data_IF_717726193971
#
_entry.id   IF_717726193971
#
_cell.length_a   1.000
_cell.length_b   1.000
_cell.length_c   1.000
_cell.angle_alpha   90.00
_cell.angle_beta   90.00
_cell.angle_gamma   90.00
#
_symmetry.space_group_name_H-M   'P 1'
#
loop_
_entity.id
_entity.type
_entity.pdbx_description
1 polymer ?
#
# COMPACT_ATOMS: atom_id res chain seq x y z
N UNK A 1 -24.25 -5.83 5.00
CA UNK A 1 -24.91 -7.53 4.44
C UNK A 1 -24.42 -8.51 5.16
N UNK A 2 -23.60 -8.66 4.57
CA UNK A 2 -22.51 -10.22 4.73
C UNK A 2 -21.65 -10.21 6.19
N UNK A 3 -21.05 -8.72 6.77
CA UNK A 3 -20.31 -8.74 7.73
C UNK A 3 -21.55 -8.85 9.11
N UNK A 4 -23.06 -8.78 8.74
CA UNK A 4 -24.07 -8.92 9.89
C UNK A 4 -24.53 -10.21 9.93
N UNK A 5 -24.46 -10.90 8.71
CA UNK A 5 -25.24 -12.55 8.61
C UNK A 5 -23.94 -13.23 9.06
N UNK A 6 -22.39 -13.10 8.54
CA UNK A 6 -21.21 -13.81 9.10
C UNK A 6 -21.04 -13.40 10.94
N UNK A 7 -21.23 -12.33 10.75
CA UNK A 7 -20.38 -11.58 12.35
C UNK A 7 -18.83 -11.83 12.46
N UNK A 8 -18.61 -11.63 11.07
CA UNK A 8 -16.68 -11.45 11.02
C UNK A 8 -15.97 -10.10 10.80
N UNK A 9 -15.22 -10.09 11.28
CA UNK A 9 -14.91 -8.67 10.51
C UNK A 9 -14.96 -8.96 9.13
N UNK A 10 -14.78 -7.72 8.35
CA UNK A 10 -14.13 -7.93 6.84
C UNK A 10 -12.57 -8.59 6.45
N UNK A 11 -11.84 -7.90 7.49
CA UNK A 11 -10.24 -8.52 7.14
C UNK A 11 -10.41 -10.35 7.89
N UNK A 12 -11.05 -10.68 8.27
CA UNK A 12 -11.17 -12.02 8.69
C UNK A 12 -12.33 -12.91 8.16
N UNK A 13 -13.25 -12.44 7.20
CA UNK A 13 -13.85 -13.21 5.94
C UNK A 13 -12.86 -13.81 4.64
N UNK A 14 -12.05 -12.33 4.57
CA UNK A 14 -10.96 -11.97 3.68
C UNK A 14 -10.14 -13.36 3.56
N UNK A 15 -9.77 -13.34 5.09
CA UNK A 15 -8.54 -14.23 5.62
C UNK A 15 -8.68 -15.59 5.21
N UNK A 16 -10.03 -15.94 5.74
CA UNK A 16 -10.88 -17.51 5.69
C UNK A 16 -10.95 -17.82 4.23
N UNK A 17 -11.13 -17.03 3.21
CA UNK A 17 -11.33 -17.13 1.91
C UNK A 17 -10.08 -17.48 1.19
N UNK A 18 -8.62 -16.52 1.80
CA UNK A 18 -7.76 -16.72 1.15
C UNK A 18 -7.17 -18.17 1.78
N UNK A 19 -7.62 -18.23 2.90
CA UNK A 19 -7.18 -19.84 3.26
C UNK A 19 -7.74 -20.87 2.67
N UNK A 20 -8.87 -20.84 2.77
CA UNK A 20 -10.19 -21.73 1.74
C UNK A 20 -9.34 -22.13 0.45
N UNK A 21 -9.28 -21.24 -0.46
CA UNK A 21 -8.77 -20.90 -1.55
C UNK A 21 -7.53 -22.23 -1.66
N UNK A 22 -6.46 -21.28 -0.70
CA UNK A 22 -5.11 -22.41 -0.27
C UNK A 22 -5.10 -23.63 0.29
N UNK A 23 -5.79 -24.25 0.49
CA UNK A 23 -5.91 -25.08 1.64
C UNK A 23 -7.36 -26.48 0.97
N UNK A 24 -7.67 -25.84 0.12
CA UNK A 24 -8.95 -26.87 0.16
C UNK A 24 -8.65 -27.72 -1.11
N UNK A 25 -9.22 -28.41 -2.00
CA UNK A 25 -9.36 -29.24 -3.06
C UNK A 25 -10.32 -28.20 -4.08
N UNK A 26 -9.60 -28.21 -5.42
CA UNK A 26 -10.62 -27.46 -6.69
C UNK A 26 -10.81 -28.25 -7.64
N UNK A 27 -12.19 -27.92 -8.31
CA UNK A 27 -12.64 -28.92 -9.09
C UNK A 27 -12.92 -27.74 -10.41
N UNK A 28 -11.73 -28.32 -11.59
CA UNK A 28 -11.64 -28.04 -13.33
C UNK A 28 -13.20 -28.22 -13.48
N UNK A 29 -13.47 -27.21 -14.86
CA UNK A 29 -14.61 -27.04 -15.17
C UNK A 29 -15.15 -28.17 -16.31
N UNK A 30 -13.55 -29.04 -16.42
CA UNK A 30 -13.97 -30.96 -16.70
C UNK A 30 -14.15 -31.53 -15.69
N UNK A 31 -14.32 -31.19 -14.28
CA UNK A 31 -14.50 -32.32 -12.97
C UNK A 31 -13.64 -32.85 -12.47
N UNK A 32 -12.56 -32.29 -12.98
CA UNK A 32 -10.99 -32.69 -12.72
C UNK A 32 -10.67 -32.57 -11.25
N UNK A 33 -10.08 -32.84 -9.96
CA UNK A 33 -10.35 -32.46 -8.53
C UNK A 33 -8.77 -32.21 -8.83
N UNK A 34 -8.35 -31.09 -8.66
CA UNK A 34 -6.92 -30.65 -7.90
C UNK A 34 -6.81 -30.45 -6.73
N UNK A 35 -5.79 -30.95 -6.37
CA UNK A 35 -5.58 -31.05 -4.48
C UNK A 35 -5.30 -29.47 -4.13
N UNK A 36 -5.15 -29.27 -2.87
CA UNK A 36 -5.05 -28.15 -2.13
C UNK A 36 -3.15 -27.42 -2.77
N UNK A 37 -3.40 -26.10 -3.02
CA UNK A 37 -2.38 -25.50 -3.62
C UNK A 37 -1.07 -25.61 -2.20
N UNK A 38 -1.61 -25.80 -1.23
CA UNK A 38 -0.50 -25.77 -0.10
C UNK A 38 -1.08 -27.31 0.47
N UNK A 39 -0.85 -28.25 0.22
CA UNK A 39 -1.37 -29.92 0.76
C UNK A 39 -0.45 -29.79 2.38
N UNK A 40 0.39 -29.50 2.73
CA UNK A 40 1.26 -30.06 3.78
C UNK A 40 0.40 -28.95 4.84
N UNK A 41 0.55 -28.16 4.93
CA UNK A 41 -0.25 -26.77 5.53
C UNK A 41 -1.62 -27.10 5.69
N UNK A 42 -2.32 -27.77 4.96
CA UNK A 42 -3.90 -27.85 4.93
C UNK A 42 -3.99 -29.01 6.02
N UNK A 43 -3.31 -30.46 5.83
CA UNK A 43 -3.16 -31.07 7.07
C UNK A 43 -2.74 -30.49 7.76
N UNK A 44 -1.39 -29.76 8.33
CA UNK A 44 -1.80 -29.19 9.74
C UNK A 44 -2.99 -28.79 10.57
N UNK A 45 -3.68 -27.78 9.42
CA UNK A 45 -4.91 -27.14 9.91
C UNK A 45 -6.05 -28.27 10.06
N UNK A 46 -6.02 -29.18 9.45
CA UNK A 46 -6.94 -30.08 9.58
C UNK A 46 -6.98 -30.98 11.11
N UNK A 47 -5.79 -31.55 10.77
CA UNK A 47 -5.06 -31.56 12.19
C UNK A 47 -4.99 -31.11 13.72
N UNK A 48 -5.12 -29.40 13.15
CA UNK A 48 -5.89 -28.39 14.61
C UNK A 48 -4.21 -28.49 15.53
N UNK A 49 -3.02 -28.78 14.71
CA UNK A 49 -1.87 -28.76 14.63
C UNK A 49 -1.44 -26.72 14.51
N UNK A 50 -1.70 -26.13 13.85
CA UNK A 50 -1.92 -24.57 13.52
C UNK A 50 -3.01 -23.99 13.30
N UNK A 51 -3.19 -23.08 13.87
CA UNK A 51 -4.08 -21.58 13.18
C UNK A 51 -4.32 -21.20 11.99
N UNK A 52 -5.78 -20.26 11.52
CA UNK A 52 -5.28 -19.30 10.15
C UNK A 52 -4.27 -17.97 10.50
N UNK A 53 -3.80 -18.10 11.56
CA UNK A 53 -2.49 -17.03 11.53
C UNK A 53 -1.55 -17.77 10.94
N UNK A 54 -1.22 -18.39 11.32
CA UNK A 54 0.23 -19.63 10.71
C UNK A 54 -0.17 -19.63 9.39
N UNK A 55 -1.28 -20.07 8.50
CA UNK A 55 -1.68 -20.24 7.06
C UNK A 55 -1.56 -19.06 6.67
N UNK A 56 -1.93 -17.86 7.43
CA UNK A 56 -1.88 -16.81 6.63
C UNK A 56 -0.32 -16.55 6.64
N UNK A 57 0.86 -16.79 7.50
CA UNK A 57 2.16 -16.64 7.12
C UNK A 57 2.77 -17.56 6.10
N UNK A 58 2.06 -18.89 5.91
CA UNK A 58 2.82 -19.50 5.21
C UNK A 58 2.30 -19.49 3.59
N UNK A 59 0.94 -18.57 3.50
CA UNK A 59 0.69 -17.95 2.17
C UNK A 59 0.91 -17.06 1.62
N UNK A 60 2.15 -15.79 2.97
CA UNK A 60 2.48 -14.27 2.61
C UNK A 60 3.75 -15.42 1.67
N UNK A 61 4.59 -15.49 2.79
CA UNK A 61 5.64 -16.31 2.23
C UNK A 61 5.78 -17.00 1.12
N UNK A 62 5.46 -17.99 0.53
CA UNK A 62 5.13 -18.58 -0.37
C UNK A 62 4.81 -17.52 -1.57
N UNK A 63 3.85 -16.85 -1.45
CA UNK A 63 3.50 -15.56 -2.53
C UNK A 63 4.77 -14.61 -2.75
N UNK A 64 6.00 -14.70 -1.89
CA UNK A 64 6.72 -14.26 -1.58
C UNK A 64 8.04 -14.53 -2.68
N UNK A 65 8.06 -16.20 -2.87
CA UNK A 65 8.74 -16.73 -3.44
C UNK A 65 8.98 -16.64 -5.21
N UNK A 66 10.11 -15.91 -5.68
CA UNK A 66 10.28 -16.04 -7.40
C UNK A 66 9.82 -16.59 -8.08
N UNK A 67 8.84 -16.36 -9.65
CA UNK A 67 8.58 -16.99 -10.01
C UNK A 67 9.43 -18.24 -11.10
N UNK A 68 10.09 -18.10 -11.09
CA UNK A 68 11.64 -18.81 -11.56
C UNK A 68 11.91 -19.88 -10.80
N UNK A 69 11.58 -19.92 -9.48
CA UNK A 69 12.10 -21.12 -9.20
C UNK A 69 11.11 -22.00 -9.49
N UNK A 70 12.04 -23.03 -9.22
CA UNK A 70 11.39 -24.78 -10.06
C UNK A 70 10.14 -25.02 -8.69
N UNK A 71 8.95 -25.79 -9.43
CA UNK A 71 8.14 -26.53 -8.92
C UNK A 71 7.94 -27.04 -7.47
N UNK A 72 9.37 -28.37 -7.58
CA UNK A 72 9.67 -28.82 -6.91
C UNK A 72 10.65 -28.07 -5.46
N UNK A 73 11.02 -27.10 -5.82
CA UNK A 73 12.26 -26.53 -4.66
C UNK A 73 10.75 -25.50 -4.04
N UNK A 74 9.58 -25.13 -4.83
CA UNK A 74 8.47 -24.45 -4.39
C UNK A 74 7.82 -25.30 -3.00
N UNK A 75 7.86 -27.00 -3.68
CA UNK A 75 6.97 -27.42 -2.37
C UNK A 75 7.53 -27.77 -1.60
N UNK A 76 9.04 -28.25 -1.95
CA UNK A 76 10.11 -28.22 -0.37
C UNK A 76 10.22 -27.09 0.34
N UNK A 77 9.95 -25.74 0.03
CA UNK A 77 9.79 -25.06 0.72
C UNK A 77 8.61 -24.88 2.11
N UNK A 78 7.29 -24.90 1.06
CA UNK A 78 5.72 -25.52 1.87
C UNK A 78 6.17 -26.47 3.09
N UNK A 79 6.52 -27.81 2.82
CA UNK A 79 7.23 -28.83 3.68
C UNK A 79 8.08 -28.21 4.70
N UNK A 80 8.94 -27.31 4.55
CA UNK A 80 9.97 -26.70 5.29
C UNK A 80 9.20 -25.75 6.55
N UNK A 81 8.33 -24.86 5.95
CA UNK A 81 7.65 -24.01 6.48
C UNK A 81 6.34 -24.50 7.43
N UNK A 82 6.17 -25.75 6.92
CA UNK A 82 5.04 -26.20 7.66
C UNK A 82 5.89 -27.28 8.94
N UNK A 83 6.79 -27.65 8.84
CA UNK A 83 8.02 -27.71 9.73
C UNK A 83 7.95 -26.58 11.22
N UNK A 84 8.27 -25.74 10.51
CA UNK A 84 8.31 -24.59 11.64
C UNK A 84 7.20 -24.21 12.32
N UNK A 85 5.79 -24.30 11.63
CA UNK A 85 4.80 -23.94 12.01
C UNK A 85 4.65 -24.93 13.46
N UNK A 86 5.09 -25.88 13.23
CA UNK A 86 4.85 -27.29 14.21
C UNK A 86 5.26 -26.58 15.34
N UNK A 87 6.56 -25.71 15.21
CA UNK A 87 7.38 -25.48 16.72
C UNK A 87 7.69 -24.09 16.96
N UNK A 88 7.47 -23.26 16.33
CA UNK A 88 7.24 -21.78 16.54
C UNK A 88 5.87 -20.78 16.39
N UNK A 89 5.75 -19.94 16.82
CA UNK A 89 4.28 -18.93 16.80
C UNK A 89 4.70 -17.99 15.20
N UNK A 90 3.44 -17.66 14.96
CA UNK A 90 3.33 -17.40 13.37
C UNK A 90 4.46 -16.50 13.43
N UNK A 91 4.65 -15.16 14.00
CA UNK A 91 6.01 -14.18 13.85
C UNK A 91 7.04 -14.59 13.68
N UNK A 92 7.44 -15.51 14.43
CA UNK A 92 9.17 -16.24 14.16
C UNK A 92 8.98 -16.97 13.02
N UNK A 93 7.97 -17.53 12.52
CA UNK A 93 8.02 -18.56 10.96
C UNK A 93 7.63 -17.27 10.25
N UNK A 94 7.32 -16.25 10.22
CA UNK A 94 7.38 -15.37 9.13
C UNK A 94 8.94 -14.77 9.13
N UNK A 95 9.60 -14.63 10.09
CA UNK A 95 11.12 -14.33 10.24
C UNK A 95 12.11 -15.46 9.35
N UNK A 96 12.00 -16.36 9.81
CA UNK A 96 12.56 -17.55 9.43
C UNK A 96 12.18 -17.70 7.91
N UNK A 97 11.10 -17.67 7.34
CA UNK A 97 10.36 -18.06 6.23
C UNK A 97 10.94 -16.58 4.77
N UNK A 98 11.17 -15.68 5.45
CA UNK A 98 11.45 -14.56 4.67
C UNK A 98 13.15 -14.97 4.34
N UNK A 99 13.98 -15.25 5.78
CA UNK A 99 15.25 -15.47 5.39
C UNK A 99 14.90 -17.10 4.06
N UNK A 100 14.35 -17.68 4.33
CA UNK A 100 14.62 -19.05 3.34
C UNK A 100 14.11 -18.23 2.16
N UNK A 101 13.23 -17.31 1.64
CA UNK A 101 13.14 -16.53 0.42
C UNK A 101 14.55 -16.27 0.03
N UNK A 102 15.17 -14.93 0.84
CA UNK A 102 16.58 -14.95 0.45
C UNK A 102 17.46 -15.83 0.57
N UNK A 103 17.48 -16.94 0.39
CA UNK A 103 18.44 -18.20 0.81
C UNK A 103 17.57 -18.74 -0.81
N UNK A 104 16.66 -18.95 -1.10
CA UNK A 104 16.15 -19.28 -2.72
C UNK A 104 16.95 -18.08 -3.55
N UNK A 105 16.74 -17.23 -3.27
CA UNK A 105 17.32 -15.60 -4.34
C UNK A 105 18.27 -15.04 -3.97
N UNK A 106 19.30 -15.64 -3.33
CA UNK A 106 20.51 -14.79 -2.57
C UNK A 106 21.43 -13.24 -3.75
N UNK A 107 20.93 -13.54 -5.05
CA UNK A 107 21.39 -12.58 -5.59
C UNK A 107 20.12 -11.56 -5.80
N UNK A 108 19.13 -11.32 -5.51
CA UNK A 108 17.75 -11.09 -5.89
C UNK A 108 17.27 -11.40 -7.66
N UNK A 109 17.83 -11.97 -8.62
CA UNK A 109 18.45 -11.85 -9.38
C UNK A 109 17.08 -12.64 -10.56
N UNK A 110 16.43 -13.66 -9.54
CA UNK A 110 14.85 -14.59 -9.90
C UNK A 110 14.04 -13.35 -9.78
N UNK A 111 13.72 -12.55 -8.91
CA UNK A 111 12.69 -11.84 -9.03
C UNK A 111 12.92 -10.95 -10.66
N UNK A 112 12.24 -10.77 -11.30
CA UNK A 112 12.16 -9.45 -12.67
C UNK A 112 10.72 -9.22 -13.05
N UNK A 113 10.42 -8.45 -14.06
CA UNK A 113 9.18 -7.78 -14.23
C UNK A 113 8.01 -8.36 -14.18
N UNK A 114 7.98 -9.93 -14.29
CA UNK A 114 6.68 -10.49 -13.99
C UNK A 114 6.44 -10.51 -12.56
N UNK A 115 7.16 -10.86 -11.52
CA UNK A 115 7.02 -10.37 -9.94
C UNK A 115 6.80 -9.32 -9.66
N UNK A 116 7.66 -8.48 -9.93
CA UNK A 116 7.37 -7.37 -9.92
C UNK A 116 5.98 -6.61 -10.29
N UNK A 117 5.54 -7.00 -11.96
CA UNK A 117 4.03 -6.75 -12.08
C UNK A 117 2.81 -6.92 -11.05
N UNK A 118 3.44 -8.36 -10.27
CA UNK A 118 2.56 -9.02 -9.54
C UNK A 118 2.28 -8.38 -8.38
N UNK A 119 3.28 -7.32 -8.20
CA UNK A 119 3.69 -6.49 -6.75
C UNK A 119 2.96 -5.47 -6.10
N UNK A 120 3.02 -4.73 -8.00
CA UNK A 120 3.02 -3.32 -7.91
C UNK A 120 1.37 -3.20 -7.46
N UNK A 121 1.50 -1.49 -6.74
CA UNK A 121 -0.08 -1.66 -6.80
C UNK A 121 -0.21 -0.09 -5.38
N UNK A 122 -1.58 0.64 -5.41
CA UNK A 122 -1.02 1.61 -4.71
C UNK A 122 -3.05 1.59 -4.26
N UNK A 123 -3.48 1.85 -2.82
CA UNK A 123 -4.41 1.02 -2.42
C UNK A 123 -4.47 2.32 -1.61
N UNK A 124 -5.57 2.92 -1.75
CA UNK A 124 -6.19 3.93 -0.36
C UNK A 124 -7.11 3.26 0.80
N UNK A 125 -6.53 3.58 1.75
CA UNK A 125 -7.79 2.67 2.93
C UNK A 125 -8.61 3.70 2.74
N UNK A 126 -9.69 3.23 3.63
CA UNK A 126 -11.12 3.78 4.37
C UNK A 126 -10.62 4.83 5.54
N UNK A 127 -11.14 6.52 5.46
CA UNK A 127 -11.40 7.61 6.04
C UNK A 127 -11.14 6.91 7.55
N UNK A 128 -10.07 6.96 8.41
CA UNK A 128 -10.63 7.15 10.14
C UNK A 128 -11.42 7.99 10.05
N UNK A 129 -11.51 8.07 11.91
CA UNK A 129 -12.07 8.61 12.45
C UNK A 129 -11.89 10.17 12.34
N UNK A 130 -10.71 10.54 12.09
CA UNK A 130 -10.23 11.92 11.78
C UNK A 130 -10.27 12.28 10.24
N UNK A 131 -10.64 11.42 9.48
CA UNK A 131 -10.79 11.59 8.10
C UNK A 131 -9.45 11.37 7.62
N UNK A 132 -8.65 11.09 7.65
CA UNK A 132 -6.95 10.52 7.14
C UNK A 132 -7.47 8.99 6.99
N UNK A 133 -6.60 8.87 5.72
CA UNK A 133 -6.80 7.68 5.06
C UNK A 133 -5.19 7.12 4.93
N UNK A 134 -5.02 5.57 4.79
CA UNK A 134 -3.68 5.50 5.07
C UNK A 134 -3.28 4.65 3.52
N UNK A 135 -2.21 5.39 3.34
CA UNK A 135 -1.83 5.24 1.78
C UNK A 135 -1.02 3.69 1.75
N UNK A 136 -1.67 2.75 0.94
CA UNK A 136 -0.05 1.60 1.12
C UNK A 136 -0.01 0.64 -0.12
N UNK A 137 1.04 0.04 -0.95
CA UNK A 137 1.83 -0.46 -1.47
C UNK A 137 2.77 -0.32 -1.34
N UNK A 138 3.30 -1.54 -3.27
CA UNK A 138 4.79 -1.03 -3.40
C UNK A 138 4.51 -0.25 -4.78
N UNK A 139 5.87 0.22 -5.33
CA UNK A 139 5.83 1.09 -6.46
C UNK A 139 7.11 0.34 -6.88
N UNK A 140 6.74 0.22 -8.44
CA UNK A 140 7.53 -0.91 -9.36
C UNK A 140 9.07 0.11 -9.56
N UNK A 141 10.21 -0.24 -9.77
CA UNK A 141 11.62 0.86 -9.76
C UNK A 141 11.11 1.92 -10.13
N UNK A 142 10.94 2.20 -11.64
CA UNK A 142 10.64 3.36 -12.73
C UNK A 142 9.55 4.22 -11.56
N UNK A 143 8.26 3.91 -11.09
CA UNK A 143 7.54 4.80 -10.45
C UNK A 143 7.93 5.25 -9.48
N UNK A 144 9.13 4.49 -8.57
CA UNK A 144 10.22 5.01 -7.35
C UNK A 144 10.49 5.93 -7.48
N UNK A 145 11.55 5.55 -8.94
CA UNK A 145 12.85 7.15 -9.24
C UNK A 145 11.39 7.83 -9.61
N UNK A 146 10.52 7.84 -10.32
CA UNK A 146 9.39 9.50 -10.80
C UNK A 146 8.91 9.73 -8.80
N UNK A 147 8.77 8.84 -8.17
CA UNK A 147 8.27 9.46 -6.94
C UNK A 147 9.21 10.48 -6.35
N UNK A 148 10.94 9.90 -6.23
CA UNK A 148 11.30 10.08 -5.61
C UNK A 148 12.15 11.60 -6.22
N UNK A 149 12.08 11.81 -7.68
CA UNK A 149 12.56 13.27 -8.27
C UNK A 149 11.18 14.01 -8.02
N UNK A 150 9.94 13.84 -8.22
CA UNK A 150 8.65 14.61 -7.89
C UNK A 150 9.09 15.39 -6.33
N UNK A 151 9.36 14.16 -5.57
CA UNK A 151 9.15 14.64 -4.13
C UNK A 151 10.39 15.41 -3.61
N UNK A 152 11.65 15.35 -4.66
CA UNK A 152 12.94 15.98 -4.27
C UNK A 152 12.56 17.79 -4.97
N UNK A 153 11.81 17.86 -5.74
CA UNK A 153 12.02 19.20 -5.79
C UNK A 153 10.16 19.57 -5.37
N UNK A 154 9.13 19.27 -5.14
CA UNK A 154 7.94 19.84 -4.78
C UNK A 154 7.95 19.63 -3.20
N UNK A 155 8.49 18.21 -2.75
CA UNK A 155 8.69 18.48 -1.25
C UNK A 155 9.96 19.03 -0.37
N UNK A 156 10.79 19.75 -1.23
CA UNK A 156 11.59 20.70 -0.72
C UNK A 156 11.22 21.80 0.81
N UNK A 157 12.23 22.07 1.20
CA UNK A 157 11.96 22.74 2.56
C UNK A 157 11.34 24.18 1.96
N UNK A 158 10.01 24.81 2.70
CA UNK A 158 9.84 25.74 2.59
C UNK A 158 8.60 25.71 1.04
N UNK A 159 8.48 24.93 0.15
CA UNK A 159 7.63 24.74 -1.10
C UNK A 159 6.40 24.34 -0.25
N UNK A 160 5.29 24.65 -1.32
CA UNK A 160 4.11 23.69 -0.82
C UNK A 160 3.77 24.08 0.33
N UNK A 161 4.05 24.86 1.39
CA UNK A 161 3.17 24.74 2.88
C UNK A 161 1.76 25.41 2.89
N UNK A 162 1.20 24.62 3.34
CA UNK A 162 -0.57 25.66 2.76
C UNK A 162 -0.47 26.30 4.66
N UNK A 163 0.30 26.50 5.63
CA UNK A 163 0.41 27.39 6.72
C UNK A 163 1.48 28.37 6.69
N UNK A 164 1.99 28.64 5.54
CA UNK A 164 2.88 29.52 5.28
C UNK A 164 2.73 30.22 4.08
N UNK A 165 2.11 31.41 4.31
CA UNK A 165 1.57 32.35 2.73
C UNK A 165 2.84 32.78 1.90
N UNK A 166 3.50 33.09 2.21
CA UNK A 166 5.07 33.08 1.99
C UNK A 166 5.82 32.14 1.31
N UNK A 167 5.25 30.61 1.50
CA UNK A 167 5.42 29.51 0.99
C UNK A 167 5.14 29.78 -0.92
N UNK A 168 6.45 29.37 -1.35
CA UNK A 168 6.04 29.26 -2.90
C UNK A 168 5.40 27.79 -3.35
N UNK A 169 4.24 27.63 -4.29
CA UNK A 169 3.60 26.71 -5.03
C UNK A 169 4.33 26.18 -5.81
N UNK A 170 4.48 24.72 -6.39
CA UNK A 170 5.04 24.30 -8.02
C UNK A 170 6.35 23.78 -7.38
N UNK A 171 7.58 23.59 -8.23
CA UNK A 171 9.16 23.23 -8.37
C UNK A 171 9.78 23.87 -7.62
N UNK A 172 10.67 23.47 -6.85
CA UNK A 172 11.68 24.49 -6.36
C UNK A 172 12.51 24.62 -7.12
N UNK A 173 12.92 24.14 -8.39
CA UNK A 173 14.05 24.71 -9.70
C UNK A 173 12.90 25.38 -10.64
N UNK A 174 11.59 25.77 -10.18
CA UNK A 174 11.14 26.67 -11.65
C UNK A 174 12.09 28.00 -11.63
N UNK A 175 12.62 28.40 -12.78
CA UNK A 175 13.18 29.63 -12.98
C UNK A 175 12.43 30.85 -12.66
N UNK A 176 11.33 30.86 -12.45
CA UNK A 176 10.95 32.21 -11.95
C UNK A 176 10.65 32.32 -10.67
N UNK A 177 11.20 31.22 -9.85
CA UNK A 177 11.16 31.58 -8.15
C UNK A 177 12.77 32.01 -8.06
N UNK A 178 12.14 33.48 -6.84
CA UNK A 178 13.11 33.79 -6.28
C UNK A 178 13.79 33.15 -5.11
N UNK A 179 14.89 32.52 -5.16
CA UNK A 179 15.86 32.25 -4.11
C UNK A 179 15.72 32.84 -2.92
N UNK A 180 15.49 33.96 -2.97
CA UNK A 180 15.79 34.21 -1.71
C UNK A 180 13.95 34.58 -0.69
N UNK A 181 13.07 33.84 -1.06
CA UNK A 181 11.79 33.92 -0.74
C UNK A 181 11.34 32.08 -0.30
N UNK A 182 12.32 31.40 -1.48
CA UNK A 182 12.16 30.34 -1.32
C UNK A 182 13.17 29.97 0.05
N UNK A 183 14.54 30.53 0.53
CA UNK A 183 15.19 30.24 1.45
C UNK A 183 14.71 30.83 2.50
N UNK A 184 13.75 31.88 2.90
CA UNK A 184 13.11 32.05 3.93
C UNK A 184 11.83 31.36 4.11
N UNK A 185 11.24 31.05 3.19
CA UNK A 185 10.46 29.80 3.77
C UNK A 185 11.07 28.72 3.92
N UNK A 186 11.90 28.12 3.85
CA UNK A 186 12.66 26.93 4.20
C UNK A 186 13.30 27.52 5.26
N UNK A 187 13.56 28.48 5.73
CA UNK A 187 14.31 28.53 7.48
C UNK A 187 12.66 28.58 8.67
N UNK A 188 11.42 28.95 7.80
CA UNK A 188 10.41 28.71 8.73
C UNK A 188 9.49 28.22 8.61
N UNK A 189 10.08 26.88 7.69
CA UNK A 189 9.69 25.51 7.56
C UNK A 189 10.12 23.87 8.66
N UNK A 190 8.76 24.43 9.82
CA UNK A 190 9.12 23.41 10.90
C UNK A 190 8.49 22.03 10.35
N UNK A 191 7.86 21.43 9.18
CA UNK A 191 7.27 20.21 8.92
C UNK A 191 8.47 18.92 9.22
N UNK A 192 7.76 17.81 9.32
CA UNK A 192 8.67 16.92 9.14
C UNK A 192 8.87 16.79 7.16
N UNK A 193 10.00 16.37 6.83
CA UNK A 193 9.91 15.59 5.83
C UNK A 193 8.97 14.49 5.17
N UNK A 194 7.81 13.87 5.97
CA UNK A 194 6.79 13.12 5.40
C UNK A 194 5.37 14.25 5.55
N UNK A 195 5.48 15.28 6.36
CA UNK A 195 4.36 16.31 6.33
C UNK A 195 4.41 16.97 4.28
N UNK A 196 6.22 17.20 4.67
CA UNK A 196 6.21 18.17 3.10
C UNK A 196 5.73 16.90 2.32
N UNK A 197 6.22 15.64 2.44
CA UNK A 197 5.80 14.90 0.96
C UNK A 197 4.28 14.87 0.53
N UNK A 198 3.51 14.76 2.02
CA UNK A 198 1.62 14.60 1.45
C UNK A 198 1.27 16.16 0.95
N UNK A 199 2.35 17.08 1.57
CA UNK A 199 1.86 18.52 0.79
C UNK A 199 2.08 18.77 -0.59
N UNK A 200 3.49 18.34 -0.88
CA UNK A 200 3.63 18.36 -2.54
C UNK A 200 2.60 16.65 -2.97
N UNK A 201 2.22 16.12 -2.04
CA UNK A 201 1.87 15.51 -3.04
C UNK A 201 -0.04 15.95 -3.44
N UNK A 202 -0.22 16.53 -2.75
CA UNK A 202 -1.69 17.58 -2.42
C UNK A 202 -1.61 18.21 -3.65
N UNK A 203 -0.49 19.19 -3.61
CA UNK A 203 0.38 20.30 -4.72
C UNK A 203 0.26 19.38 -6.27
N UNK A 204 0.52 18.13 -6.28
CA UNK A 204 0.84 17.85 -7.52
C UNK A 204 -0.71 17.62 -8.10
N UNK A 205 -1.19 17.10 -7.00
CA UNK A 205 -2.80 16.47 -7.33
C UNK A 205 -3.87 17.37 -7.82
N UNK A 206 -3.48 18.47 -7.42
CA UNK A 206 -3.97 19.91 -7.54
C UNK A 206 -3.50 20.50 -8.99
N UNK A 207 -3.02 20.69 -9.29
CA UNK A 207 -2.14 20.76 -10.35
C UNK A 207 -2.14 19.99 -11.26
N UNK A 208 -2.33 18.95 -11.49
CA UNK A 208 -3.41 17.55 -12.36
C UNK A 208 -4.33 18.13 -12.30
N UNK A 209 -5.03 18.42 -11.45
CA UNK A 209 -6.44 18.57 -11.41
C UNK A 209 -6.92 19.86 -12.44
N UNK A 210 -6.01 21.03 -12.07
CA UNK A 210 -6.20 21.89 -12.81
C UNK A 210 -5.47 22.41 -14.28
N UNK A 211 -4.96 21.36 -14.54
CA UNK A 211 -3.96 20.92 -15.75
C UNK A 211 -5.20 20.49 -17.17
N UNK A 212 -6.28 20.03 -16.39
CA UNK A 212 -7.70 19.84 -17.46
C UNK A 212 -6.90 18.16 -17.82
N UNK A 213 -6.22 17.54 -17.67
CA UNK A 213 -5.87 15.97 -18.20
C UNK A 213 -6.43 15.08 -17.81
N UNK A 214 -7.63 15.46 -16.64
CA UNK A 214 -8.07 14.42 -15.86
C UNK A 214 -9.20 14.15 -16.81
N UNK A 215 -9.36 14.36 -17.94
CA UNK A 215 -10.70 14.87 -18.77
C UNK A 215 -11.77 15.38 -18.10
N UNK A 216 -12.90 14.96 -19.23
CA UNK A 216 -13.66 16.01 -19.00
C UNK A 216 -15.39 15.72 -17.65
N UNK A 217 -15.35 14.64 -18.01
CA UNK A 217 -16.06 13.43 -17.02
C UNK A 217 -15.51 12.55 -16.05
N UNK A 218 -15.93 12.48 -14.55
CA UNK A 218 -15.85 11.75 -13.97
C UNK A 218 -17.23 10.96 -13.73
N UNK A 219 -17.69 9.64 -14.42
CA UNK A 219 -18.71 8.97 -14.69
C UNK A 219 -20.10 9.79 -15.26
N UNK A 220 -19.24 10.92 -15.66
CA UNK A 220 -20.92 11.53 -16.78
C UNK A 220 -21.07 12.74 -16.17
N UNK A 221 -20.11 13.13 -14.90
CA UNK A 221 -20.42 14.90 -14.24
C UNK A 221 -18.85 15.54 -14.71
N UNK A 222 -19.00 16.62 -14.91
CA UNK A 222 -17.67 17.41 -14.82
C UNK A 222 -16.82 16.87 -13.34
N UNK A 223 -15.39 16.56 -13.66
CA UNK A 223 -14.55 16.25 -12.59
C UNK A 223 -14.58 17.45 -11.74
N UNK A 224 -15.33 17.60 -10.40
CA UNK A 224 -15.41 18.33 -9.63
C UNK A 224 -15.26 17.88 -7.79
N UNK A 225 -14.11 18.36 -7.34
CA UNK A 225 -13.16 18.04 -5.78
C UNK A 225 -15.02 18.38 -4.92
N UNK A 226 -15.56 17.30 -4.22
CA UNK A 226 -16.53 17.51 -3.23
C UNK A 226 -15.87 17.31 -2.21
N UNK A 227 -15.78 18.31 -0.63
CA UNK A 227 -15.25 18.38 0.15
C UNK A 227 -16.59 18.71 1.21
N UNK A 228 -16.64 16.96 2.18
CA UNK A 228 -17.71 17.17 2.70
C UNK A 228 -17.45 17.72 4.05
N UNK A 229 -17.82 18.55 4.39
CA UNK A 229 -17.94 19.41 5.79
C UNK A 229 -18.88 19.50 6.83
N UNK A 230 -18.90 19.37 7.85
CA UNK A 230 -20.25 20.02 8.56
C UNK A 230 -20.27 21.59 8.91
N UNK A 231 -21.84 21.78 8.82
CA UNK A 231 -21.68 23.39 8.82
C UNK A 231 -20.85 23.63 9.91
N UNK A 232 -20.87 23.60 10.71
CA UNK A 232 -20.13 24.01 12.34
C UNK A 232 -18.61 23.95 11.89
N UNK A 233 -17.77 23.20 11.12
CA UNK A 233 -16.49 23.32 10.80
C UNK A 233 -16.53 24.19 9.51
N UNK A 234 -17.26 24.33 9.14
CA UNK A 234 -17.20 25.65 7.56
C UNK A 234 -17.00 27.17 8.29
N UNK A 235 -18.43 26.85 8.92
CA UNK A 235 -18.12 28.50 10.29
C UNK A 235 -17.11 28.21 10.90
N UNK A 236 -16.65 27.26 11.86
CA UNK A 236 -15.14 27.71 12.28
C UNK A 236 -14.10 27.62 11.41
N UNK A 237 -14.11 27.40 9.87
CA UNK A 237 -12.83 27.65 9.39
C UNK A 237 -13.30 29.14 8.61
N UNK A 238 -14.11 29.76 8.56
CA UNK A 238 -14.63 31.28 7.69
C UNK A 238 -14.33 31.82 8.98
N UNK A 239 -14.27 31.80 10.17
CA UNK A 239 -13.84 33.02 11.14
C UNK A 239 -12.55 32.82 11.58
N UNK A 240 -12.00 31.78 11.27
CA UNK A 240 -10.44 31.29 10.99
C UNK A 240 -9.83 32.09 10.21
N UNK A 241 -10.09 32.22 9.01
CA UNK A 241 -9.67 32.68 7.89
C UNK A 241 -10.07 34.24 8.05
N UNK A 242 -11.38 34.82 8.92
CA UNK A 242 -11.59 35.85 8.86
C UNK A 242 -10.62 36.90 10.11
N UNK A 243 -10.25 35.95 11.11
CA UNK A 243 -9.10 36.46 12.34
C UNK A 243 -7.60 36.41 11.48
N UNK A 244 -7.59 35.85 10.36
CA UNK A 244 -6.32 35.62 9.90
C UNK A 244 -5.94 37.33 8.22
N UNK A 245 -7.00 37.15 7.91
CA UNK A 245 -6.73 39.11 7.20
C UNK A 245 -6.74 40.18 7.75
#
# INVERSE_FOLDING_TARGET
>A
MLTLMTRMRPGAAKARVEAMDALTPSVTPSGEVIGPRFPETAQLLAAGVIDLDHVGVVIEVMADIPHKIDAEQRANTEVALADLCRKYPPGQVKTIGERIVDYLDPDGKLADDVDRAKKRGVDLGKPATDFMAKVAGHLDPTTTALMEVMLGVWAAPGMNNPDDELSPSGAADDPALDPAVLQAAADNDLRTQSQRNHDALKAMLMYLLESGQLGKTHRGLPVQLIITMTKDQLDEALREQEAAA
#
